data_IF_913692399895
#
_entry.id   IF_913692399895
#
_cell.length_a   1.000
_cell.length_b   1.000
_cell.length_c   1.000
_cell.angle_alpha   90.00
_cell.angle_beta   90.00
_cell.angle_gamma   90.00
#
_symmetry.space_group_name_H-M   'P 1'
#
loop_
_entity.id
_entity.type
_entity.pdbx_description
1 polymer ?
#
# COMPACT_ATOMS: atom_id res chain seq x y z
N UNK A 1 -15.12 23.94 -17.14
CA UNK A 1 -16.65 22.86 -16.93
C UNK A 1 -17.19 23.81 -15.88
N UNK A 2 -19.03 23.89 -15.94
CA UNK A 2 -19.54 24.85 -14.93
C UNK A 2 -20.31 23.58 -14.16
N UNK A 3 -19.99 24.13 -12.99
CA UNK A 3 -20.87 22.94 -11.74
C UNK A 3 -21.76 24.24 -11.11
N UNK A 4 -23.08 23.71 -11.13
CA UNK A 4 -24.40 24.31 -10.81
C UNK A 4 -24.53 23.55 -9.69
N UNK A 5 -24.94 24.05 -8.55
CA UNK A 5 -25.87 23.59 -7.08
C UNK A 5 -26.67 24.50 -7.24
N UNK A 6 -27.90 24.57 -7.52
CA UNK A 6 -28.98 24.90 -7.40
C UNK A 6 -29.88 24.67 -6.01
N UNK A 7 -30.77 25.51 -5.35
CA UNK A 7 -31.21 24.92 -3.81
C UNK A 7 -30.15 24.24 -3.03
N UNK A 8 -29.27 24.44 -2.56
CA UNK A 8 -28.13 24.65 -1.56
C UNK A 8 -29.33 24.82 -0.78
N UNK A 9 -29.12 24.06 0.73
CA UNK A 9 -30.46 24.46 1.81
C UNK A 9 -29.48 24.32 2.57
N UNK A 10 -29.49 24.79 4.23
CA UNK A 10 -28.86 24.17 5.33
C UNK A 10 -29.96 24.49 6.07
N UNK A 11 -31.06 23.30 6.80
CA UNK A 11 -31.32 23.45 8.07
C UNK A 11 -31.74 24.12 9.11
N UNK A 12 -29.95 24.82 9.99
CA UNK A 12 -29.67 25.65 11.00
C UNK A 12 -28.40 25.49 10.96
N UNK A 13 -27.79 27.09 10.95
CA UNK A 13 -26.29 28.06 11.60
C UNK A 13 -26.91 28.18 12.94
N UNK A 14 -25.79 27.59 13.89
CA UNK A 14 -25.51 28.04 15.00
C UNK A 14 -24.36 29.02 15.36
N UNK A 15 -24.24 30.25 15.32
CA UNK A 15 -23.37 30.99 15.88
C UNK A 15 -23.09 31.25 17.32
N UNK A 16 -22.34 30.83 18.52
CA UNK A 16 -21.64 31.19 19.77
C UNK A 16 -20.83 31.79 19.39
N UNK A 17 -20.90 32.81 19.96
CA UNK A 17 -19.80 33.86 20.69
C UNK A 17 -19.70 34.26 22.04
N UNK A 18 -18.17 33.86 22.68
CA UNK A 18 -18.37 34.58 24.09
C UNK A 18 -17.47 35.97 24.02
N UNK A 19 -17.79 36.53 25.40
CA UNK A 19 -17.44 37.96 25.38
C UNK A 19 -17.33 38.84 23.91
N UNK A 20 -18.41 38.85 23.58
CA UNK A 20 -18.72 40.42 22.37
C UNK A 20 -18.86 41.54 23.20
N UNK A 21 -17.78 42.32 23.17
CA UNK A 21 -17.55 43.93 23.12
C UNK A 21 -17.97 44.59 21.80
N UNK A 22 -19.07 45.69 22.41
CA UNK A 22 -19.09 46.32 21.29
C UNK A 22 -19.25 47.64 21.30
N UNK A 23 -19.08 48.86 20.86
CA UNK A 23 -19.29 49.94 21.29
C UNK A 23 -20.25 50.60 20.18
N UNK A 24 -20.67 51.74 20.74
CA UNK A 24 -21.96 51.90 20.24
C UNK A 24 -21.61 53.45 19.89
N UNK A 25 -21.49 54.08 19.04
CA UNK A 25 -21.24 56.02 19.00
C UNK A 25 -22.42 56.26 18.34
N UNK A 26 -23.58 57.66 18.90
CA UNK A 26 -24.61 58.54 18.13
C UNK A 26 -24.00 60.36 17.98
N UNK A 27 -23.69 60.37 16.96
CA UNK A 27 -24.02 61.66 16.68
C UNK A 27 -24.93 62.31 15.94
N UNK A 28 -25.84 63.27 16.58
CA UNK A 28 -26.97 63.27 15.69
C UNK A 28 -26.68 64.90 16.16
N UNK A 29 -26.82 65.96 15.08
CA UNK A 29 -26.60 66.99 14.63
C UNK A 29 -28.08 67.53 14.00
N UNK A 30 -28.32 68.44 14.34
CA UNK A 30 -29.61 69.71 14.21
C UNK A 30 -29.81 70.46 14.20
N UNK A 31 -28.86 71.18 12.70
CA UNK A 31 -28.67 72.76 12.53
C UNK A 31 -28.05 73.39 13.29
N UNK A 32 -28.42 74.52 13.77
CA UNK A 32 -27.72 74.97 15.15
C UNK A 32 -28.34 75.20 16.35
N UNK A 33 -29.33 73.87 15.93
CA UNK A 33 -30.16 74.59 17.76
C UNK A 33 -29.80 72.58 18.66
N UNK A 34 -28.87 71.16 18.09
CA UNK A 34 -29.05 71.05 18.77
C UNK A 34 -27.53 69.64 18.01
N UNK A 35 -26.66 69.42 19.03
CA UNK A 35 -25.43 68.64 18.90
C UNK A 35 -25.67 67.62 20.01
N UNK A 36 -25.72 66.35 19.46
CA UNK A 36 -25.48 65.16 20.73
C UNK A 36 -24.29 63.98 20.04
N UNK A 37 -23.60 64.20 20.76
CA UNK A 37 -22.42 63.16 20.71
C UNK A 37 -22.51 62.12 22.18
N UNK A 38 -22.80 60.90 22.06
CA UNK A 38 -23.12 59.97 22.76
C UNK A 38 -22.54 58.77 22.66
N UNK A 39 -21.57 57.59 23.55
CA UNK A 39 -21.09 56.77 23.13
C UNK A 39 -21.26 55.72 24.00
N UNK A 40 -21.25 54.43 24.27
CA UNK A 40 -21.46 53.65 25.00
C UNK A 40 -20.72 52.18 25.00
N UNK A 41 -19.62 52.14 25.88
CA UNK A 41 -19.22 50.38 25.56
C UNK A 41 -19.73 49.19 26.14
N UNK A 42 -20.35 48.23 25.28
CA UNK A 42 -20.69 47.38 25.89
C UNK A 42 -20.31 46.07 25.67
N UNK A 43 -20.48 45.05 26.57
CA UNK A 43 -19.84 43.74 26.75
C UNK A 43 -21.24 42.79 26.94
N UNK A 44 -21.00 41.55 26.67
CA UNK A 44 -21.91 40.57 26.30
C UNK A 44 -21.21 38.73 26.57
N UNK A 45 -21.57 38.70 27.42
CA UNK A 45 -21.12 37.89 27.94
C UNK A 45 -20.59 36.67 26.68
N UNK A 46 -22.18 36.23 26.66
CA UNK A 46 -22.61 34.80 25.84
C UNK A 46 -23.71 35.67 24.40
N UNK A 47 -23.33 35.32 23.16
CA UNK A 47 -24.38 35.48 22.22
C UNK A 47 -24.52 34.19 21.94
N UNK A 48 -25.67 33.99 21.54
CA UNK A 48 -26.24 32.64 20.97
C UNK A 48 -27.08 32.40 19.65
N UNK A 49 -26.35 32.62 18.34
CA UNK A 49 -27.43 33.41 16.97
C UNK A 49 -27.68 32.21 16.29
N UNK A 50 -28.98 31.20 16.43
CA UNK A 50 -29.15 30.34 15.33
C UNK A 50 -30.15 30.89 14.15
N UNK A 51 -29.58 30.57 13.15
CA UNK A 51 -30.45 31.06 11.75
C UNK A 51 -31.01 29.82 11.08
N UNK A 52 -32.02 29.86 10.97
CA UNK A 52 -32.94 28.17 10.42
C UNK A 52 -33.21 28.60 9.24
N UNK A 53 -33.25 27.69 7.94
CA UNK A 53 -33.75 27.45 6.72
C UNK A 53 -32.85 28.06 5.72
N UNK A 54 -31.95 28.28 5.66
CA UNK A 54 -30.61 28.94 4.53
C UNK A 54 -31.15 28.10 3.41
N UNK A 55 -31.22 29.32 2.18
CA UNK A 55 -31.16 28.65 0.76
C UNK A 55 -29.84 29.53 0.17
N UNK A 56 -29.33 28.94 -0.88
CA UNK A 56 -27.77 29.52 -1.60
C UNK A 56 -28.54 28.68 -2.97
N UNK A 57 -27.79 29.60 -3.89
CA UNK A 57 -27.40 29.12 -4.82
C UNK A 57 -25.98 29.35 -5.24
N UNK A 58 -25.29 28.31 -5.58
CA UNK A 58 -23.79 28.39 -5.61
C UNK A 58 -23.69 27.92 -7.14
N UNK A 59 -22.94 28.97 -7.58
CA UNK A 59 -22.39 28.53 -9.34
C UNK A 59 -20.83 28.31 -9.32
N UNK A 60 -19.87 27.77 -9.45
CA UNK A 60 -18.66 27.51 -9.36
C UNK A 60 -18.30 27.23 -10.97
N UNK A 61 -17.42 28.22 -11.93
CA UNK A 61 -16.81 28.00 -12.92
C UNK A 61 -15.55 27.55 -13.02
N UNK A 62 -15.37 26.49 -14.13
CA UNK A 62 -13.94 25.76 -13.81
C UNK A 62 -12.97 26.05 -14.87
N UNK A 63 -12.47 27.36 -15.20
CA UNK A 63 -11.48 27.57 -16.29
C UNK A 63 -10.30 26.27 -16.20
N UNK A 64 -10.55 25.79 -17.63
CA UNK A 64 -9.41 24.68 -17.23
C UNK A 64 -7.80 25.20 -18.18
N UNK A 65 -7.78 26.13 -18.36
CA UNK A 65 -6.22 26.51 -19.38
C UNK A 65 -5.40 26.22 -17.89
N UNK A 66 -5.61 26.89 -17.06
CA UNK A 66 -4.25 26.45 -15.89
C UNK A 66 -4.17 24.79 -15.51
N UNK A 67 -5.14 23.61 -16.02
CA UNK A 67 -5.42 22.53 -15.84
C UNK A 67 -3.53 22.01 -16.97
N UNK A 68 -3.97 22.67 -18.33
CA UNK A 68 -3.54 22.38 -19.00
C UNK A 68 -2.27 22.59 -19.03
N UNK A 69 -1.47 23.67 -18.21
CA UNK A 69 -0.31 24.22 -17.50
C UNK A 69 0.29 23.70 -16.69
N UNK A 70 -0.47 22.79 -15.58
CA UNK A 70 -0.14 21.72 -14.26
C UNK A 70 0.63 20.74 -15.24
N UNK A 71 -0.28 20.14 -16.16
CA UNK A 71 0.26 19.04 -16.83
C UNK A 71 1.47 18.88 -17.51
N UNK A 72 1.48 20.23 -18.47
CA UNK A 72 2.51 20.70 -19.24
C UNK A 72 4.10 20.75 -17.86
N UNK A 73 3.70 21.30 -17.40
CA UNK A 73 4.76 21.58 -15.92
C UNK A 73 5.31 20.38 -15.03
N UNK A 74 4.35 19.57 -14.98
CA UNK A 74 4.56 17.94 -14.20
C UNK A 74 5.28 17.29 -15.43
N UNK A 75 5.31 17.26 -16.77
CA UNK A 75 5.81 16.55 -17.96
C UNK A 75 7.51 17.32 -18.12
N UNK A 76 7.42 18.76 -17.85
CA UNK A 76 8.87 19.41 -17.75
C UNK A 76 9.34 19.10 -17.05
N UNK A 77 9.19 18.46 -15.54
CA UNK A 77 9.46 18.40 -14.27
C UNK A 77 9.88 16.58 -14.81
N UNK A 78 9.28 15.89 -14.80
CA UNK A 78 10.00 14.77 -15.37
C UNK A 78 11.15 14.50 -16.38
N UNK A 79 10.58 15.23 -17.36
CA UNK A 79 11.71 15.69 -18.50
C UNK A 79 12.68 16.18 -18.02
N UNK A 80 13.12 17.17 -16.90
CA UNK A 80 14.15 17.58 -16.20
C UNK A 80 14.75 17.18 -15.09
N UNK A 81 14.09 16.09 -14.42
CA UNK A 81 14.76 15.23 -13.33
C UNK A 81 14.29 13.89 -14.00
N UNK A 82 15.14 13.14 -15.04
CA UNK A 82 14.95 12.13 -15.32
C UNK A 82 15.94 11.10 -14.41
N UNK A 83 16.20 11.14 -13.32
CA UNK A 83 16.83 10.98 -12.12
C UNK A 83 15.76 10.09 -11.08
N UNK A 84 14.76 10.76 -10.81
CA UNK A 84 13.58 10.44 -10.18
C UNK A 84 12.97 9.09 -11.23
N UNK A 85 12.56 9.00 -12.07
CA UNK A 85 12.63 7.76 -12.72
C UNK A 85 13.74 6.50 -12.31
N UNK A 86 15.24 7.05 -12.30
CA UNK A 86 15.87 6.25 -12.67
C UNK A 86 15.75 5.44 -10.96
N UNK A 87 15.64 6.41 -9.84
CA UNK A 87 15.23 5.51 -8.46
C UNK A 87 13.89 4.50 -8.62
N UNK A 88 13.10 5.18 -9.37
CA UNK A 88 11.52 3.97 -9.72
C UNK A 88 12.22 3.01 -10.22
N UNK A 89 12.90 3.18 -11.23
CA UNK A 89 13.62 1.92 -12.26
C UNK A 89 14.43 0.95 -11.46
N UNK A 90 15.22 1.42 -10.51
CA UNK A 90 16.31 0.22 -9.62
C UNK A 90 15.29 -0.31 -8.71
N UNK A 91 14.03 0.52 -7.74
CA UNK A 91 13.48 -0.19 -7.40
C UNK A 91 12.57 -1.42 -8.33
N UNK A 92 12.23 -1.39 -9.61
CA UNK A 92 11.52 -2.20 -10.29
C UNK A 92 12.22 -2.70 -10.55
N UNK A 93 13.36 -2.63 -11.25
CA UNK A 93 14.35 -3.48 -11.18
C UNK A 93 15.43 -4.47 -9.99
N UNK A 94 15.11 -4.06 -8.84
CA UNK A 94 15.65 -5.25 -7.99
C UNK A 94 14.18 -6.54 -7.72
N UNK A 95 12.84 -5.62 -8.14
CA UNK A 95 11.94 -6.35 -8.09
C UNK A 95 11.65 -7.27 -8.68
N UNK A 96 11.79 -7.22 -10.41
CA UNK A 96 11.88 -7.64 -11.28
C UNK A 96 13.09 -8.67 -11.41
N UNK A 97 14.85 -7.76 -10.94
CA UNK A 97 16.16 -8.96 -11.08
C UNK A 97 15.28 -10.19 -10.22
N UNK A 98 14.83 -9.77 -8.90
CA UNK A 98 14.22 -10.93 -7.96
C UNK A 98 13.67 -11.83 -8.93
N UNK A 99 12.51 -11.90 -9.67
CA UNK A 99 11.77 -12.32 -10.28
C UNK A 99 12.20 -13.12 -11.62
N UNK A 100 13.12 -11.98 -12.06
CA UNK A 100 13.17 -12.70 -13.18
C UNK A 100 14.50 -13.99 -12.82
N UNK A 101 15.33 -14.01 -11.97
CA UNK A 101 16.38 -15.19 -11.76
C UNK A 101 15.95 -16.16 -10.86
N UNK A 102 14.50 -15.88 -10.14
CA UNK A 102 13.20 -17.15 -9.49
C UNK A 102 12.87 -17.68 -10.86
N UNK A 103 12.33 -17.21 -11.44
CA UNK A 103 11.75 -17.95 -12.94
C UNK A 103 12.98 -19.06 -13.38
N UNK A 104 14.14 -18.64 -13.44
CA UNK A 104 15.32 -19.04 -13.76
C UNK A 104 16.03 -20.21 -12.94
N UNK A 105 15.65 -19.75 -11.51
CA UNK A 105 16.41 -20.74 -10.40
C UNK A 105 15.38 -22.03 -9.86
N UNK A 106 14.01 -21.51 -10.37
CA UNK A 106 13.24 -22.96 -9.81
C UNK A 106 13.13 -23.44 -10.95
N UNK A 107 13.61 -23.94 -12.25
CA UNK A 107 13.56 -24.64 -12.95
C UNK A 107 15.21 -25.73 -12.86
N UNK A 108 16.08 -25.02 -11.96
CA UNK A 108 17.27 -25.83 -11.78
C UNK A 108 17.28 -27.40 -10.88
N UNK A 109 18.05 -28.25 -10.88
CA UNK A 109 18.19 -28.46 -10.00
C UNK A 109 18.90 -27.99 -8.81
N UNK A 110 18.07 -28.27 -7.90
CA UNK A 110 18.82 -27.47 -6.33
C UNK A 110 17.79 -26.40 -6.26
N UNK A 111 16.41 -26.08 -7.15
CA UNK A 111 15.71 -25.06 -7.08
C UNK A 111 15.36 -24.37 -6.10
N UNK A 112 14.90 -23.00 -6.25
CA UNK A 112 14.61 -22.36 -4.79
C UNK A 112 12.92 -22.29 -4.74
N UNK A 113 12.66 -22.80 -3.61
CA UNK A 113 11.11 -23.59 -3.09
C UNK A 113 10.36 -22.68 -2.79
N UNK A 114 10.89 -21.22 -1.90
CA UNK A 114 9.75 -19.90 -1.17
C UNK A 114 11.20 -19.08 -1.33
N UNK A 115 10.67 -17.81 -1.52
CA UNK A 115 11.44 -16.41 -1.15
C UNK A 115 10.70 -15.33 -0.80
N UNK A 116 11.27 -14.80 -0.12
CA UNK A 116 10.31 -13.58 1.00
C UNK A 116 11.17 -12.33 1.48
N UNK A 117 10.42 -11.79 1.25
CA UNK A 117 10.84 -10.22 2.01
C UNK A 117 10.69 -10.23 3.48
N UNK A 118 11.26 -9.77 3.96
CA UNK A 118 11.01 -9.52 5.90
C UNK A 118 10.83 -8.21 6.17
N UNK A 119 10.58 -7.69 7.13
CA UNK A 119 10.60 -6.14 7.64
C UNK A 119 11.79 -5.34 7.81
N UNK A 120 12.83 -6.25 8.13
CA UNK A 120 13.70 -5.97 7.51
C UNK A 120 15.03 -5.70 6.42
N UNK A 121 14.07 -6.09 5.18
CA UNK A 121 14.31 -5.69 3.98
C UNK A 121 15.24 -7.13 3.80
N UNK A 122 15.71 -7.91 4.39
CA UNK A 122 16.14 -8.48 4.19
C UNK A 122 15.67 -9.71 3.06
N UNK A 123 16.11 -10.96 2.43
CA UNK A 123 15.55 -12.19 1.26
C UNK A 123 15.89 -13.13 2.74
N UNK A 124 14.51 -13.64 2.52
CA UNK A 124 14.69 -14.98 3.41
C UNK A 124 13.58 -16.09 2.20
N UNK A 125 15.27 -17.06 1.29
CA UNK A 125 14.74 -17.76 0.52
C UNK A 125 15.12 -19.30 1.24
N UNK A 126 13.71 -20.00 0.47
CA UNK A 126 13.89 -21.38 0.97
C UNK A 126 14.01 -22.20 -0.35
N UNK A 127 15.43 -23.48 0.10
CA UNK A 127 15.89 -24.11 -0.86
C UNK A 127 15.40 -25.62 -1.00
N UNK A 128 15.54 -26.41 -2.13
CA UNK A 128 15.55 -28.03 -2.05
C UNK A 128 16.56 -28.09 -2.93
N UNK A 129 17.59 -29.26 -2.67
CA UNK A 129 18.59 -29.98 -3.66
C UNK A 129 17.92 -31.33 -3.96
N UNK A 130 18.68 -31.87 -4.84
CA UNK A 130 18.47 -33.16 -5.89
C UNK A 130 17.73 -34.54 -4.22
N UNK A 131 18.70 -34.87 -3.75
CA UNK A 131 18.55 -35.39 -2.25
C UNK A 131 17.12 -35.31 -1.26
N UNK A 132 16.48 -33.71 -1.53
CA UNK A 132 15.08 -33.27 -1.18
C UNK A 132 15.75 -33.21 0.27
N UNK A 133 16.76 -32.70 0.39
CA UNK A 133 17.34 -31.41 1.75
C UNK A 133 16.97 -30.58 1.72
N UNK A 134 16.43 -29.49 2.15
CA UNK A 134 16.13 -27.93 2.49
C UNK A 134 16.65 -27.17 3.25
N UNK A 135 17.16 -26.12 3.13
CA UNK A 135 17.80 -24.97 3.36
C UNK A 135 16.96 -24.35 3.06
N UNK A 136 16.50 -23.18 4.28
CA UNK A 136 16.68 -21.93 4.64
C UNK A 136 17.65 -20.43 4.97
N UNK A 137 17.86 -19.99 4.06
CA UNK A 137 18.97 -18.61 3.65
C UNK A 137 17.97 -17.35 3.82
N UNK A 138 18.47 -16.36 4.85
CA UNK A 138 18.40 -15.19 4.71
C UNK A 138 19.73 -14.15 4.65
N UNK A 139 19.65 -13.42 3.62
CA UNK A 139 20.17 -12.49 2.79
C UNK A 139 20.82 -10.87 2.58
N UNK A 140 21.00 -9.94 3.17
CA UNK A 140 21.05 -8.76 3.23
C UNK A 140 20.69 -8.18 2.14
N UNK A 141 20.38 -6.79 2.24
CA UNK A 141 20.37 -6.20 1.20
C UNK A 141 21.21 -6.56 -0.12
N UNK A 142 22.17 -6.35 -0.16
CA UNK A 142 23.53 -6.55 -0.89
C UNK A 142 23.34 -7.73 -1.39
N UNK A 143 22.58 -9.41 -0.71
CA UNK A 143 22.30 -10.48 -1.27
C UNK A 143 23.53 -11.10 -0.75
N UNK A 144 24.05 -10.99 0.61
CA UNK A 144 25.42 -11.76 1.62
C UNK A 144 23.91 -12.68 2.35
N UNK A 145 24.77 -13.59 2.32
CA UNK A 145 23.91 -14.74 3.43
C UNK A 145 24.37 -14.51 5.35
N UNK A 146 23.52 -13.58 5.82
CA UNK A 146 23.69 -13.43 7.09
C UNK A 146 22.80 -14.38 8.02
N UNK A 147 21.62 -15.41 7.60
CA UNK A 147 21.64 -16.40 8.39
C UNK A 147 21.45 -17.65 7.54
N UNK A 148 21.40 -18.75 7.84
CA UNK A 148 21.50 -20.30 7.38
C UNK A 148 20.65 -21.21 8.32
N UNK A 149 19.77 -21.91 7.87
CA UNK A 149 19.10 -23.09 8.66
C UNK A 149 18.71 -24.10 8.04
N UNK A 150 19.06 -25.32 8.14
CA UNK A 150 18.74 -26.59 7.91
C UNK A 150 17.51 -27.20 7.93
N UNK A 151 16.58 -27.57 7.44
CA UNK A 151 14.92 -27.63 8.01
C UNK A 151 14.67 -29.19 7.57
N UNK A 152 16.02 -29.85 6.94
CA UNK A 152 16.06 -31.35 7.05
C UNK A 152 15.35 -31.69 5.53
N UNK A 153 14.74 -33.11 5.94
CA UNK A 153 14.14 -33.60 4.69
C UNK A 153 12.86 -33.39 4.06
N UNK A 154 12.66 -32.85 3.36
CA UNK A 154 11.11 -32.88 2.33
C UNK A 154 10.63 -34.02 2.68
N UNK A 155 10.65 -34.93 3.05
CA UNK A 155 10.14 -36.05 3.67
C UNK A 155 9.50 -35.75 5.21
N UNK A 156 10.05 -35.32 5.98
CA UNK A 156 10.18 -35.00 6.97
C UNK A 156 8.76 -33.91 7.16
N UNK A 157 8.04 -34.01 7.17
CA UNK A 157 6.87 -32.87 7.11
C UNK A 157 6.91 -31.99 8.49
N UNK A 158 6.94 -32.58 9.45
CA UNK A 158 6.98 -31.97 10.78
C UNK A 158 7.73 -30.91 10.92
N UNK A 159 9.14 -31.46 10.21
CA UNK A 159 10.13 -30.44 10.25
C UNK A 159 11.06 -29.33 9.44
N UNK A 160 9.58 -29.75 8.30
CA UNK A 160 10.41 -28.85 6.79
C UNK A 160 8.80 -27.81 6.67
N UNK A 161 7.68 -28.31 7.28
CA UNK A 161 6.56 -27.31 7.10
C UNK A 161 5.84 -27.80 5.56
N UNK A 162 6.15 -28.63 5.39
CA UNK A 162 5.50 -28.83 3.80
C UNK A 162 4.42 -29.73 4.40
N UNK A 163 3.82 -29.81 3.62
CA UNK A 163 2.13 -30.79 3.43
C UNK A 163 2.03 -31.54 2.12
N UNK A 164 1.81 -33.10 2.38
CA UNK A 164 1.73 -33.67 1.03
C UNK A 164 0.15 -33.10 0.69
N UNK A 165 0.19 -33.18 -0.84
CA UNK A 165 -0.98 -32.63 -1.05
C UNK A 165 -1.82 -33.75 -2.07
N UNK A 166 -0.76 -34.29 -2.76
CA UNK A 166 -0.91 -35.31 -3.78
C UNK A 166 0.26 -36.40 -3.89
N UNK A 167 -0.04 -37.89 -4.41
CA UNK A 167 0.54 -38.92 -4.41
C UNK A 167 0.06 -39.10 -5.83
N UNK A 168 1.36 -39.98 -6.80
CA UNK A 168 0.96 -40.30 -8.04
C UNK A 168 2.09 -41.47 -8.48
N UNK A 169 1.92 -42.29 -9.18
CA UNK A 169 2.91 -43.31 -9.87
C UNK A 169 3.05 -43.52 -10.96
N UNK A 170 4.40 -43.09 -11.85
CA UNK A 170 4.95 -42.41 -12.63
C UNK A 170 4.64 -44.10 -13.63
N UNK A 171 5.02 -43.88 -14.90
CA UNK A 171 5.24 -45.29 -15.94
C UNK A 171 6.49 -46.21 -15.13
N UNK A 172 7.31 -45.65 -14.72
CA UNK A 172 9.02 -45.92 -14.45
C UNK A 172 8.30 -46.80 -12.91
N UNK A 173 6.91 -46.76 -12.55
CA UNK A 173 7.00 -47.60 -11.12
C UNK A 173 7.32 -46.31 -9.58
N UNK A 174 7.95 -45.65 -9.96
CA UNK A 174 8.27 -44.40 -8.87
C UNK A 174 7.09 -43.67 -8.07
N UNK A 175 6.90 -43.53 -7.09
CA UNK A 175 5.74 -42.27 -6.49
C UNK A 175 6.55 -40.96 -6.58
N UNK A 176 5.75 -40.61 -7.20
CA UNK A 176 5.57 -38.71 -7.35
C UNK A 176 5.10 -38.26 -6.17
N UNK A 177 5.72 -37.84 -4.77
CA UNK A 177 4.50 -37.21 -4.53
C UNK A 177 4.64 -35.34 -4.57
N UNK A 178 3.66 -35.10 -4.49
CA UNK A 178 3.16 -33.46 -4.43
C UNK A 178 3.25 -33.25 -2.78
N UNK A 179 4.54 -32.07 -2.20
CA UNK A 179 4.32 -31.48 -1.18
C UNK A 179 3.89 -29.92 -1.70
N UNK A 180 2.69 -29.52 -0.94
CA UNK A 180 2.89 -27.39 -0.52
C UNK A 180 3.44 -26.90 0.61
N UNK A 181 3.75 -26.25 0.48
CA UNK A 181 5.02 -25.36 1.40
C UNK A 181 3.71 -24.47 2.19
N UNK A 182 4.01 -23.59 3.41
CA UNK A 182 3.00 -22.75 3.62
C UNK A 182 2.87 -21.22 3.09
N UNK A 183 3.55 -21.24 2.06
CA UNK A 183 3.59 -19.89 1.30
C UNK A 183 2.89 -20.34 0.14
N UNK A 184 2.25 -21.49 -0.56
CA UNK A 184 1.68 -21.88 -1.71
C UNK A 184 2.15 -22.96 -2.29
N UNK A 185 3.67 -22.73 -2.66
CA UNK A 185 4.36 -23.14 -3.39
C UNK A 185 4.32 -24.88 -3.37
N UNK A 186 4.47 -25.29 -4.77
CA UNK A 186 4.44 -26.73 -4.71
C UNK A 186 5.75 -27.59 -5.32
N UNK A 187 6.23 -28.76 -4.46
CA UNK A 187 7.07 -29.19 -4.68
C UNK A 187 6.82 -30.93 -5.44
N UNK A 188 7.38 -31.30 -6.44
CA UNK A 188 7.04 -32.73 -6.27
C UNK A 188 8.62 -33.45 -6.17
N UNK A 189 8.63 -34.52 -5.35
CA UNK A 189 9.65 -35.40 -5.15
C UNK A 189 9.24 -36.84 -5.30
N UNK A 190 10.18 -37.48 -6.25
CA UNK A 190 10.00 -38.74 -6.87
C UNK A 190 10.95 -39.42 -6.17
N UNK A 191 9.94 -40.74 -5.56
CA UNK A 191 10.85 -41.76 -4.55
C UNK A 191 10.80 -43.01 -5.73
N UNK A 192 11.67 -43.70 -5.41
CA UNK A 192 11.87 -45.12 -5.37
C UNK A 192 11.38 -46.19 -4.97
N UNK A 193 11.07 -47.42 -5.10
CA UNK A 193 10.49 -48.30 -4.42
C UNK A 193 11.25 -48.63 -2.97
N UNK A 194 11.98 -48.08 -2.39
CA UNK A 194 12.30 -48.53 -1.30
C UNK A 194 12.17 -46.94 -0.58
N UNK A 195 11.43 -45.55 -0.89
CA UNK A 195 10.86 -44.69 -0.41
C UNK A 195 12.06 -43.85 -0.35
N UNK A 196 13.25 -43.57 -1.25
CA UNK A 196 14.45 -42.66 -1.19
C UNK A 196 13.96 -41.89 -2.43
N UNK A 197 14.20 -40.55 -1.78
CA UNK A 197 14.51 -39.69 -2.99
C UNK A 197 15.17 -39.76 -4.28
N UNK A 198 14.69 -39.92 -5.31
CA UNK A 198 15.55 -39.92 -6.25
C UNK A 198 15.39 -38.67 -7.28
N UNK A 199 14.55 -37.57 -6.97
CA UNK A 199 14.61 -36.75 -7.67
C UNK A 199 13.44 -35.43 -7.06
N UNK A 200 14.18 -34.29 -6.74
CA UNK A 200 12.93 -33.20 -6.41
C UNK A 200 12.81 -32.08 -7.42
N UNK A 201 11.84 -31.46 -8.07
CA UNK A 201 11.69 -30.66 -8.16
C UNK A 201 10.74 -29.18 -7.79
N UNK A 202 10.83 -28.32 -7.91
CA UNK A 202 9.48 -27.20 -7.66
C UNK A 202 8.90 -27.12 -8.99
N UNK A 203 7.48 -27.19 -8.89
CA UNK A 203 6.43 -26.98 -9.91
C UNK A 203 5.93 -25.72 -9.98
N UNK A 204 5.49 -24.68 -8.97
CA UNK A 204 5.37 -23.78 -8.78
C UNK A 204 6.18 -22.80 -7.23
N UNK A 205 7.28 -22.11 -7.69
CA UNK A 205 7.61 -21.53 -6.54
C UNK A 205 6.46 -19.92 -6.28
N UNK A 206 6.47 -19.57 -4.92
CA UNK A 206 5.87 -19.01 -4.11
C UNK A 206 6.62 -17.73 -4.60
N UNK A 207 6.30 -16.60 -5.08
CA UNK A 207 6.85 -15.11 -5.01
C UNK A 207 6.51 -14.47 -3.75
N UNK A 208 6.61 -14.34 -2.61
CA UNK A 208 6.28 -13.28 -1.78
C UNK A 208 6.27 -12.18 -2.18
N UNK A 209 5.28 -11.81 -2.56
CA UNK A 209 5.17 -9.90 -2.50
C UNK A 209 4.83 -9.67 -1.03
N UNK A 210 5.36 -9.01 -0.64
CA UNK A 210 4.90 -8.53 1.08
C UNK A 210 3.48 -8.37 1.68
N UNK A 211 3.13 -9.14 2.64
CA UNK A 211 1.83 -8.27 3.03
C UNK A 211 2.54 -7.28 4.43
N UNK A 212 1.89 -6.22 3.44
CA UNK A 212 2.40 -5.49 4.44
C UNK A 212 2.17 -3.79 4.14
N UNK A 213 1.63 -3.54 3.39
CA UNK A 213 0.63 -2.53 2.92
C UNK A 213 -1.20 -2.20 2.41
N UNK A 214 -1.85 -2.67 3.80
CA UNK A 214 -2.79 -2.51 3.99
C UNK A 214 -3.06 -0.91 4.19
N UNK A 215 -2.73 0.24 3.10
CA UNK A 215 -2.81 1.96 2.95
C UNK A 215 -3.83 1.90 2.11
N UNK A 216 -4.95 2.06 3.11
CA UNK A 216 -6.41 2.55 3.04
C UNK A 216 -6.63 3.64 1.41
N UNK A 217 -7.16 2.67 0.37
CA UNK A 217 -7.02 3.41 -0.74
C UNK A 217 -8.77 4.01 -0.43
N UNK A 218 -9.11 5.23 0.01
CA UNK A 218 -9.81 5.56 0.19
C UNK A 218 -10.77 6.26 -1.41
N UNK A 219 -11.10 5.21 -2.10
CA UNK A 219 -11.91 5.42 -3.53
C UNK A 219 -13.27 6.59 -3.01
N UNK A 220 -12.68 7.73 -3.88
CA UNK A 220 -13.70 8.70 -3.40
C UNK A 220 -15.01 7.83 -4.80
N UNK A 221 -16.18 7.69 -4.51
CA UNK A 221 -17.67 8.15 -5.36
C UNK A 221 -18.02 9.08 -5.72
#
# INVERSE_FOLDING_TARGET
MLLDVPNLSVEEITLEVENLRAKVSLDARLANLLQLSAGADVSIDKVKLSIKGVKADVMLKVKLDNVAAIIDRTLTTIDRNPQILEGLLRTVDNTVGTVGNVANTALQPNGVLSQLTNTLGQTVQRTVDTAGNLVERTLDTTGKVVGSRNLGSVLNTATSGLRTVGETTNAAGQTVRRLQDASGSILEVTLDAAGKVVGSRVVRGATGAASGATGNLNAPR
#
